data_IF_283694812091
#
_entry.id   IF_283694812091
#
_cell.length_a   1.000
_cell.length_b   1.000
_cell.length_c   1.000
_cell.angle_alpha   90.00
_cell.angle_beta   90.00
_cell.angle_gamma   90.00
#
_symmetry.space_group_name_H-M   'P 1'
#
loop_
_entity.id
_entity.type
_entity.pdbx_description
1 polymer ?
#
# COMPACT_ATOMS: atom_id res chain seq x y z
N UNK A 1 0.81 2.38 -19.43
CA UNK A 1 -0.14 2.30 -17.62
C UNK A 1 -0.25 0.71 -17.56
N UNK A 2 -0.10 0.68 -16.71
CA UNK A 2 -0.61 -0.95 -16.56
C UNK A 2 -1.63 -0.30 -14.95
N UNK A 3 -2.49 -1.51 -15.46
CA UNK A 3 -3.53 -1.74 -14.27
C UNK A 3 -3.35 -2.39 -13.24
N UNK A 4 -3.42 -2.08 -11.83
CA UNK A 4 -4.13 -2.77 -10.49
C UNK A 4 -4.91 -2.69 -9.66
N UNK A 5 -4.84 -4.07 -9.45
CA UNK A 5 -5.78 -4.51 -8.40
C UNK A 5 -5.34 -3.82 -6.90
N UNK A 6 -5.61 -3.20 -6.38
CA UNK A 6 -5.17 -2.81 -4.88
C UNK A 6 -6.00 -3.16 -3.88
N UNK A 7 -5.08 -4.01 -3.08
CA UNK A 7 -5.89 -4.10 -1.63
C UNK A 7 -4.88 -3.60 -0.33
N UNK A 8 -5.92 -2.84 0.31
CA UNK A 8 -5.22 -1.65 0.68
C UNK A 8 -5.85 -1.94 2.24
N UNK A 9 -4.67 -2.45 3.66
CA UNK A 9 -4.74 -2.83 4.71
C UNK A 9 -4.22 -1.98 5.46
N UNK A 10 -4.81 -1.67 7.09
CA UNK A 10 -4.77 -0.62 7.94
C UNK A 10 -4.73 -1.37 9.01
N UNK A 11 -3.28 -1.65 9.73
CA UNK A 11 -3.33 -1.90 11.03
C UNK A 11 -3.62 -1.09 12.26
N UNK A 12 -4.22 -1.70 13.05
CA UNK A 12 -4.63 -1.09 14.26
C UNK A 12 -3.59 -0.76 15.42
N UNK A 13 -3.46 -0.01 15.73
CA UNK A 13 -2.02 0.52 16.73
C UNK A 13 -2.83 -0.30 18.29
N UNK A 14 -3.94 -0.64 18.16
CA UNK A 14 -4.11 -1.53 19.99
C UNK A 14 -3.22 -2.69 20.37
N UNK A 15 -3.05 -2.87 21.33
CA UNK A 15 -2.31 -3.76 21.56
C UNK A 15 -3.11 -5.22 21.86
N UNK A 16 -2.50 -6.11 21.36
CA UNK A 16 -3.84 -7.50 21.09
C UNK A 16 -4.61 -7.34 20.18
N UNK A 17 -5.21 -6.38 19.12
CA UNK A 17 -6.29 -5.91 18.45
C UNK A 17 -5.98 -6.62 16.80
N UNK A 18 -6.24 -7.53 16.20
CA UNK A 18 -5.89 -8.05 15.12
C UNK A 18 -6.55 -7.46 14.04
N UNK A 19 -7.71 -6.66 14.47
CA UNK A 19 -8.28 -6.26 13.30
C UNK A 19 -7.63 -5.29 12.56
N UNK A 20 -8.15 -5.14 10.79
CA UNK A 20 -7.54 -4.41 9.96
C UNK A 20 -8.60 -3.88 9.30
N UNK A 21 -8.93 -2.68 8.72
CA UNK A 21 -9.64 -1.84 7.56
C UNK A 21 -8.83 -2.34 6.52
N UNK A 22 -9.55 -3.13 5.73
CA UNK A 22 -9.16 -3.29 3.76
C UNK A 22 -9.89 -2.45 3.27
N UNK A 23 -9.47 -2.12 2.11
CA UNK A 23 -10.03 -1.40 1.31
C UNK A 23 -9.64 -2.27 -0.25
N UNK A 24 -10.53 -1.96 -1.25
CA UNK A 24 -10.23 -2.35 -2.52
C UNK A 24 -10.51 -1.38 -3.22
N UNK A 25 -8.92 -0.99 -4.75
CA UNK A 25 -9.08 -0.37 -5.31
C UNK A 25 -8.64 -0.66 -7.00
N UNK A 26 -9.12 0.27 -7.84
CA UNK A 26 -8.33 -0.40 -8.83
C UNK A 26 -7.78 1.18 -9.66
N UNK A 27 -6.54 0.63 -9.88
CA UNK A 27 -5.55 1.88 -10.37
C UNK A 27 -5.16 1.69 -11.97
N UNK A 28 -4.72 2.84 -12.45
CA UNK A 28 -4.14 2.73 -13.89
C UNK A 28 -2.78 3.85 -13.07
N UNK A 29 -1.25 2.89 -13.50
CA UNK A 29 -0.50 3.80 -13.14
C UNK A 29 0.81 3.22 -13.97
N UNK A 30 2.12 3.90 -14.45
CA UNK A 30 3.23 3.58 -14.69
C UNK A 30 4.64 3.24 -13.43
N UNK A 31 3.92 4.18 -11.87
CA UNK A 31 4.61 4.16 -11.01
C UNK A 31 3.65 3.99 -9.81
N UNK A 32 3.44 2.40 -9.69
CA UNK A 32 2.84 2.24 -8.33
C UNK A 32 3.24 2.49 -6.79
N UNK A 33 5.34 2.81 -7.12
CA UNK A 33 5.25 3.39 -5.45
C UNK A 33 4.84 4.81 -5.46
N UNK A 34 5.00 5.39 -6.62
CA UNK A 34 4.72 7.27 -6.36
C UNK A 34 3.62 7.39 -6.18
N UNK A 35 2.49 6.51 -6.46
CA UNK A 35 1.29 6.66 -6.77
C UNK A 35 0.67 6.46 -4.89
N UNK A 36 1.81 5.42 -4.09
CA UNK A 36 1.18 5.03 -2.81
C UNK A 36 2.11 6.62 -1.87
N UNK A 37 3.32 7.21 -2.85
CA UNK A 37 3.45 8.20 -2.01
C UNK A 37 2.76 9.49 -2.10
N UNK A 38 2.19 9.54 -3.36
CA UNK A 38 1.20 10.72 -3.43
C UNK A 38 -0.04 10.04 -2.39
N UNK A 39 -0.85 8.87 -2.39
CA UNK A 39 -1.37 8.83 -1.33
C UNK A 39 -1.52 9.29 -0.43
N UNK A 40 -0.63 9.27 0.28
CA UNK A 40 -0.42 8.97 1.77
C UNK A 40 0.10 10.68 2.10
N UNK A 41 -0.42 11.72 2.01
CA UNK A 41 -0.58 12.95 2.14
C UNK A 41 -0.08 13.10 3.45
N UNK A 42 1.71 13.21 3.73
CA UNK A 42 2.24 12.95 4.38
C UNK A 42 3.42 13.76 4.66
N UNK A 43 4.52 14.14 5.54
CA UNK A 43 6.19 14.71 5.43
C UNK A 43 7.14 13.92 5.96
N UNK A 44 6.31 12.53 6.64
CA UNK A 44 7.16 11.09 7.33
C UNK A 44 6.82 10.40 6.76
N UNK A 45 6.74 9.81 5.64
CA UNK A 45 6.42 8.40 4.80
C UNK A 45 7.76 7.65 4.61
N UNK A 46 7.55 6.47 5.33
CA UNK A 46 8.64 5.40 5.39
C UNK A 46 8.06 4.36 4.27
N UNK A 47 8.93 4.36 3.50
CA UNK A 47 8.25 2.77 2.31
C UNK A 47 9.16 1.61 2.58
N UNK A 48 8.80 0.89 1.94
CA UNK A 48 9.68 -0.47 1.76
C UNK A 48 8.80 -1.42 0.51
N UNK A 49 9.29 -1.60 0.00
CA UNK A 49 8.53 -2.34 -1.71
C UNK A 49 9.05 -4.18 -1.54
N UNK A 50 8.12 -4.55 -1.89
CA UNK A 50 8.74 -5.90 -2.17
C UNK A 50 8.38 -6.05 -3.69
N UNK A 51 9.10 -6.30 -4.78
CA UNK A 51 8.17 -6.32 -5.63
C UNK A 51 9.02 -8.08 -6.46
N UNK A 52 7.69 -8.80 -7.35
CA UNK A 52 7.88 -9.75 -7.86
C UNK A 52 8.34 -9.68 -9.76
N UNK A 53 8.15 -11.08 -9.99
CA UNK A 53 9.28 -11.27 -11.15
C UNK A 53 7.90 -10.75 -12.18
N UNK A 54 6.40 -11.28 -11.37
CA UNK A 54 5.27 -10.78 -12.21
C UNK A 54 4.90 -9.80 -12.95
N UNK A 55 5.57 -8.75 -11.47
CA UNK A 55 4.60 -7.93 -11.88
C UNK A 55 4.23 -7.03 -10.53
N UNK A 56 3.38 -8.08 -9.79
CA UNK A 56 2.87 -7.82 -9.07
C UNK A 56 3.83 -6.92 -7.41
N UNK A 57 3.53 -5.83 -7.00
CA UNK A 57 3.90 -5.53 -5.59
C UNK A 57 3.87 -5.45 -4.54
N UNK A 58 4.17 -5.50 -3.31
CA UNK A 58 3.38 -5.05 -1.71
C UNK A 58 4.34 -3.65 -1.61
N UNK A 59 3.87 -2.84 -0.97
CA UNK A 59 4.37 -1.05 -0.82
C UNK A 59 3.81 -1.52 0.59
N UNK A 60 4.89 -1.54 1.67
CA UNK A 60 4.60 -1.78 2.95
C UNK A 60 4.91 -0.10 3.54
N UNK A 61 4.03 0.38 4.29
CA UNK A 61 4.24 2.09 4.12
C UNK A 61 3.88 2.45 5.87
N UNK A 62 4.79 3.30 6.45
CA UNK A 62 4.49 3.68 7.77
C UNK A 62 4.39 5.63 7.22
N UNK A 63 3.35 5.58 7.74
CA UNK A 63 2.71 7.00 7.74
C UNK A 63 2.07 7.61 9.21
N UNK A 64 2.52 8.58 9.98
CA UNK A 64 1.69 9.56 11.50
C UNK A 64 1.55 8.35 12.20
N UNK A 65 2.65 7.29 12.25
CA UNK A 65 2.62 6.08 12.93
C UNK A 65 1.65 5.25 12.63
N UNK A 66 0.83 5.32 11.84
CA UNK A 66 0.31 4.26 11.00
C UNK A 66 0.87 3.18 10.20
N UNK A 67 0.73 2.08 10.32
CA UNK A 67 1.24 0.73 9.43
C UNK A 67 0.59 0.92 8.76
N UNK A 68 0.51 0.40 7.37
CA UNK A 68 -0.58 0.46 5.95
C UNK A 68 0.79 -0.71 5.35
N UNK A 69 -0.42 -1.58 3.89
CA UNK A 69 0.42 -2.47 3.64
C UNK A 69 -0.69 -2.53 2.01
N UNK A 70 0.11 -2.06 0.94
CA UNK A 70 -0.56 -2.15 -0.24
C UNK A 70 -0.30 -3.17 -0.88
N UNK A 71 -0.91 -4.35 -1.09
CA UNK A 71 -0.60 -5.39 -2.75
C UNK A 71 -1.45 -4.74 -3.57
N UNK A 72 -0.78 -4.93 -4.45
CA UNK A 72 -1.04 -4.78 -5.74
C UNK A 72 -0.55 -5.98 -6.57
N UNK A 73 -1.88 -6.22 -7.03
CA UNK A 73 -2.02 -7.04 -8.06
C UNK A 73 -1.75 -6.73 -9.59
N UNK A 74 -1.08 -7.09 -10.54
CA UNK A 74 -1.40 -6.67 -12.20
C UNK A 74 -2.79 -7.11 -12.39
N UNK A 75 -2.87 -6.26 -13.17
CA UNK A 75 -4.17 -7.07 -13.99
C UNK A 75 -4.43 -6.77 -15.59
#
# INVERSE_FOLDING_TARGET
MAEYEVVREVQNLCGNNQMRDVFFAEIETDDPVSWVRGFLKGKDVELTVDEKENGDLTVYAVSGGVSQKFLMTRI
#
